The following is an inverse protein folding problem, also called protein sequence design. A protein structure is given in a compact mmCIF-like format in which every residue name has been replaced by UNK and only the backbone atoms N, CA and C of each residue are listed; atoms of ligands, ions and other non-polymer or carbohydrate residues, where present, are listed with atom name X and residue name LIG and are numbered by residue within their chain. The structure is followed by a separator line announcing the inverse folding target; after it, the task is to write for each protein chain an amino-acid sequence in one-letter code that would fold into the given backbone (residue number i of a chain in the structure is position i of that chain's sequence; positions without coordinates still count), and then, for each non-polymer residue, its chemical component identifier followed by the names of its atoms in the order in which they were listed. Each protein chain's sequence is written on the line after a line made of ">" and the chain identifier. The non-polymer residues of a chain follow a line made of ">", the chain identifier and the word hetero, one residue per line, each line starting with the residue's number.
data_IF_240628801249
#
_entry.id   IF_240628801249
#
_cell.length_a   1.000
_cell.length_b   1.000
_cell.length_c   1.000
_cell.angle_alpha   90.00
_cell.angle_beta   90.00
_cell.angle_gamma   90.00
#
_symmetry.space_group_name_H-M   'P 1'
#
loop_
_entity.id
_entity.type
_entity.pdbx_description
1 polymer ?
#
# COMPACT_ATOMS: atom_id res chain seq x y z
N UNK A 1 9.50 -38.95 -5.20
CA UNK A 1 9.76 -37.59 -4.77
C UNK A 1 7.86 -37.88 -4.03
N UNK A 2 7.64 -37.22 -3.14
CA UNK A 2 6.49 -37.37 -2.35
C UNK A 2 5.27 -35.57 -2.72
N UNK A 3 4.39 -35.88 -3.10
CA UNK A 3 3.63 -34.63 -3.27
C UNK A 3 3.12 -33.83 -2.22
N UNK A 4 4.09 -33.79 -0.85
CA UNK A 4 3.69 -32.88 0.03
C UNK A 4 5.16 -32.12 -0.19
N UNK A 5 6.22 -32.72 -0.97
CA UNK A 5 7.49 -31.98 -0.81
C UNK A 5 7.18 -30.37 -2.11
N UNK A 6 6.53 -31.21 -3.16
CA UNK A 6 6.13 -30.15 -4.01
C UNK A 6 5.72 -28.85 -3.40
N UNK A 7 4.20 -29.01 -2.70
CA UNK A 7 3.39 -28.23 -1.75
C UNK A 7 3.81 -26.91 -1.62
N UNK A 8 4.61 -27.72 -0.40
CA UNK A 8 5.50 -27.44 0.88
C UNK A 8 6.65 -26.10 -0.02
N UNK A 9 6.88 -26.42 -0.99
CA UNK A 9 8.03 -25.53 -1.43
C UNK A 9 7.24 -24.78 -2.20
N UNK A 10 6.09 -24.72 -3.24
CA UNK A 10 5.31 -24.21 -3.71
C UNK A 10 4.63 -22.85 -2.39
N UNK A 11 4.51 -23.84 -1.28
CA UNK A 11 3.63 -22.60 -0.55
C UNK A 11 4.92 -21.51 0.08
N UNK A 12 6.21 -22.34 0.26
CA UNK A 12 7.15 -21.35 0.74
C UNK A 12 7.76 -19.71 -0.06
N UNK A 13 7.34 -20.37 -1.52
CA UNK A 13 7.80 -19.20 -2.66
C UNK A 13 6.71 -18.31 -2.69
N UNK A 14 5.38 -18.98 -2.22
CA UNK A 14 4.20 -17.76 -2.23
C UNK A 14 4.30 -17.12 -0.84
N UNK A 15 4.89 -17.61 -0.04
CA UNK A 15 4.83 -17.02 1.14
C UNK A 15 6.26 -15.95 0.97
N UNK A 16 6.99 -16.10 0.38
CA UNK A 16 8.09 -15.44 -0.29
C UNK A 16 7.89 -14.02 -0.56
N UNK A 17 7.14 -14.64 -1.53
CA UNK A 17 6.19 -13.52 -2.89
C UNK A 17 4.99 -12.31 -2.04
N UNK A 18 5.04 -12.47 -1.75
CA UNK A 18 4.22 -11.81 -0.36
C UNK A 18 4.58 -11.06 0.62
N UNK A 19 5.80 -11.87 1.07
CA UNK A 19 6.40 -10.44 1.99
C UNK A 19 7.68 -9.72 1.35
N UNK A 20 7.85 -10.27 0.39
CA UNK A 20 9.05 -9.38 -0.93
C UNK A 20 7.64 -8.05 -1.54
N UNK A 21 6.36 -8.13 -1.44
CA UNK A 21 5.29 -7.57 -2.01
C UNK A 21 5.15 -6.82 -0.75
N UNK A 22 5.06 -6.73 0.31
CA UNK A 22 4.68 -6.17 1.63
C UNK A 22 6.09 -5.47 1.97
N UNK A 23 6.83 -5.55 1.95
CA UNK A 23 8.15 -4.61 1.83
C UNK A 23 8.07 -3.92 1.23
N UNK A 24 7.75 -3.87 -0.29
CA UNK A 24 8.30 -2.95 -1.03
C UNK A 24 6.83 -2.04 -1.12
N UNK A 25 5.54 -2.73 -0.51
CA UNK A 25 4.53 -1.65 -0.60
C UNK A 25 4.96 -0.63 0.69
N UNK A 26 5.72 -1.50 1.59
CA UNK A 26 5.89 -0.65 2.65
C UNK A 26 6.82 0.58 2.48
N UNK A 27 7.92 0.26 1.78
CA UNK A 27 9.11 1.08 1.10
C UNK A 27 8.85 2.48 0.25
N UNK A 28 7.29 1.90 -0.42
CA UNK A 28 6.63 2.74 -1.01
C UNK A 28 5.81 4.12 -0.73
N UNK A 29 5.15 3.40 0.29
CA UNK A 29 4.59 4.23 1.11
C UNK A 29 4.92 5.29 2.04
N UNK A 30 6.40 4.75 2.30
CA UNK A 30 7.37 5.72 3.36
C UNK A 30 7.88 6.09 2.06
N UNK A 31 8.61 6.15 1.49
CA UNK A 31 9.25 7.16 0.36
C UNK A 31 7.61 8.20 -0.19
N UNK A 32 6.83 7.69 -0.18
CA UNK A 32 5.08 9.05 -0.67
C UNK A 32 4.95 9.90 0.38
N UNK A 33 4.93 9.41 1.83
CA UNK A 33 5.20 10.24 3.05
C UNK A 33 6.74 11.00 2.98
N UNK A 34 7.31 10.64 2.47
CA UNK A 34 8.57 11.73 2.38
C UNK A 34 8.59 12.77 1.50
N UNK A 35 8.47 12.40 0.33
CA UNK A 35 7.41 13.34 -0.94
C UNK A 35 6.84 13.83 -0.83
N UNK A 36 7.42 15.41 -0.37
CA UNK A 36 5.96 16.41 -1.21
C UNK A 36 6.66 17.76 -0.95
N UNK A 37 5.66 18.61 -0.75
CA UNK A 37 5.91 19.93 -0.93
C UNK A 37 7.08 20.67 0.40
N UNK A 38 6.53 20.22 1.44
CA UNK A 38 7.59 19.59 2.72
C UNK A 38 8.77 19.23 2.70
N UNK A 39 10.01 19.31 2.73
CA UNK A 39 11.13 18.27 2.52
C UNK A 39 11.36 17.96 3.51
N UNK A 40 10.40 16.71 4.51
CA UNK A 40 10.48 16.07 5.78
C UNK A 40 11.32 15.15 6.15
N UNK A 41 12.71 15.45 6.23
CA UNK A 41 13.81 13.74 6.29
C UNK A 41 13.19 12.69 6.40
N UNK A 42 13.55 11.67 5.86
CA UNK A 42 12.99 9.98 6.29
C UNK A 42 13.02 10.09 8.30
N UNK A 43 14.42 10.71 8.50
CA UNK A 43 14.43 10.73 9.75
C UNK A 43 13.01 11.17 10.69
N UNK A 44 12.20 11.49 10.27
CA UNK A 44 11.60 13.17 11.06
C UNK A 44 10.28 11.91 10.75
N UNK A 45 10.09 11.28 9.38
CA UNK A 45 8.94 10.62 9.40
C UNK A 45 8.93 9.26 10.53
N UNK A 46 10.49 8.44 10.51
CA UNK A 46 10.03 7.51 11.04
C UNK A 46 10.44 7.52 13.22
N UNK A 47 10.80 8.89 13.03
CA UNK A 47 10.62 9.33 14.41
C UNK A 47 9.25 9.45 14.83
N UNK A 48 8.06 10.39 13.98
CA UNK A 48 6.95 10.38 13.92
C UNK A 48 6.17 8.81 14.64
N UNK A 49 6.71 8.15 13.50
CA UNK A 49 5.66 6.63 13.67
C UNK A 49 5.92 5.65 15.55
N UNK A 50 7.55 6.00 15.27
CA UNK A 50 7.59 5.58 16.56
C UNK A 50 7.73 5.98 17.77
N UNK A 51 7.83 7.23 18.29
CA UNK A 51 6.81 8.09 19.26
C UNK A 51 5.85 7.51 19.21
N UNK A 52 5.02 7.50 18.46
CA UNK A 52 3.81 6.89 18.44
C UNK A 52 3.30 5.83 19.06
N UNK A 53 4.47 4.79 18.57
CA UNK A 53 4.69 3.35 18.81
C UNK A 53 5.23 3.49 20.45
N UNK A 54 5.27 4.16 21.51
CA UNK A 54 6.18 4.27 22.47
C UNK A 54 7.56 3.56 22.47
N UNK A 55 8.05 3.64 21.30
CA UNK A 55 9.44 3.21 20.97
C UNK A 55 10.68 4.13 21.23
N UNK A 56 10.39 5.54 21.05
CA UNK A 56 11.04 6.54 21.16
C UNK A 56 10.31 7.80 21.54
N UNK A 57 10.80 8.91 22.46
CA UNK A 57 10.25 9.79 23.20
C UNK A 57 11.30 11.48 22.44
N UNK A 58 11.35 11.14 21.41
CA UNK A 58 12.37 12.74 20.89
C UNK A 58 11.74 13.75 20.24
N UNK A 59 11.73 14.91 21.08
CA UNK A 59 10.69 15.82 20.92
C UNK A 59 10.68 16.47 19.30
N UNK A 60 9.70 15.85 18.59
CA UNK A 60 9.58 16.56 16.84
C UNK A 60 8.64 17.54 17.24
N UNK A 61 8.98 18.94 16.09
CA UNK A 61 7.77 19.92 15.90
C UNK A 61 6.72 19.53 16.21
N UNK A 62 5.57 19.86 16.42
CA UNK A 62 3.98 19.40 16.18
C UNK A 62 3.71 19.48 14.69
N UNK A 63 4.36 20.74 14.38
CA UNK A 63 3.76 21.06 12.63
C UNK A 63 4.20 20.03 11.92
N UNK A 64 5.64 18.79 11.61
CA UNK A 64 5.57 17.92 11.41
C UNK A 64 5.58 16.86 11.81
N UNK A 65 4.70 16.92 12.76
CA UNK A 65 4.26 14.94 13.28
C UNK A 65 2.91 15.41 12.77
N UNK A 66 1.72 16.61 13.02
CA UNK A 66 0.34 17.25 11.89
C UNK A 66 0.36 16.62 11.06
N UNK A 67 1.68 17.53 9.95
CA UNK A 67 1.66 16.79 8.47
C UNK A 67 1.74 15.47 8.29
N UNK A 68 2.97 14.86 9.01
CA UNK A 68 3.12 13.07 8.59
C UNK A 68 1.81 12.71 8.97
N UNK A 69 1.04 12.99 10.05
CA UNK A 69 0.11 12.56 10.38
C UNK A 69 -1.13 12.25 9.81
N UNK A 70 -1.61 13.86 9.37
CA UNK A 70 -3.67 13.90 9.27
C UNK A 70 -3.23 14.06 7.85
N UNK A 71 -1.96 14.70 6.87
CA UNK A 71 -1.91 14.59 5.64
C UNK A 71 -1.40 14.01 4.63
N UNK A 72 -0.10 13.05 5.16
CA UNK A 72 0.75 12.21 4.17
C UNK A 72 0.02 11.12 4.22
N UNK A 73 -0.11 10.44 5.75
CA UNK A 73 -0.26 8.86 6.15
C UNK A 73 -1.44 8.73 5.54
N UNK A 74 -2.14 9.49 5.71
CA UNK A 74 -3.84 9.52 5.33
C UNK A 74 -3.98 8.98 4.22
N UNK A 75 -3.30 10.06 3.52
CA UNK A 75 -3.58 9.96 1.81
C UNK A 75 -2.55 8.77 1.38
N UNK A 76 -1.83 8.36 1.95
CA UNK A 76 -1.01 7.33 1.25
C UNK A 76 -1.75 5.99 1.71
N UNK A 77 -2.30 5.97 3.01
CA UNK A 77 -2.82 4.50 3.24
C UNK A 77 -4.54 4.65 2.69
N UNK A 78 -5.13 5.58 1.72
CA UNK A 78 -6.46 5.59 1.39
C UNK A 78 -5.87 5.56 -0.04
N UNK A 79 -4.47 5.93 -0.87
CA UNK A 79 -4.29 5.46 -1.88
C UNK A 79 -4.23 3.81 -1.84
N UNK A 80 -3.06 3.11 -1.17
CA UNK A 80 -3.24 2.26 -0.66
C UNK A 80 -4.25 1.00 -0.61
N UNK A 81 -5.45 1.86 0.01
CA UNK A 81 -6.76 0.85 -0.10
C UNK A 81 -7.25 0.49 -1.29
N UNK A 82 -7.06 1.55 -1.47
CA UNK A 82 -8.02 1.74 -3.28
C UNK A 82 -7.36 0.96 -4.01
N UNK A 83 -6.02 0.99 -4.48
CA UNK A 83 -5.37 -0.01 -5.15
C UNK A 83 -5.63 -1.11 -4.79
N UNK A 84 -5.43 -1.26 -3.43
CA UNK A 84 -5.76 -2.76 -2.90
C UNK A 84 -7.41 -3.47 -3.41
N UNK A 85 -8.43 -2.49 -3.36
CA UNK A 85 -9.29 -2.60 -4.15
C UNK A 85 -9.59 -2.81 -5.49
N UNK A 86 -9.26 -1.69 -6.23
CA UNK A 86 -9.18 -2.23 -8.05
C UNK A 86 -8.32 -3.20 -8.25
N UNK A 87 -7.34 -3.81 -7.06
CA UNK A 87 -6.36 -5.08 -7.69
C UNK A 87 -7.23 -6.29 -7.25
N UNK A 88 -8.23 -6.32 -6.50
CA UNK A 88 -9.01 -7.11 -6.37
C UNK A 88 -10.46 -7.39 -6.77
N UNK A 89 -11.12 -6.30 -7.29
CA UNK A 89 -11.92 -5.66 -8.65
C UNK A 89 -11.31 -6.67 -9.60
N UNK A 90 -9.86 -6.58 -10.18
CA UNK A 90 -9.49 -6.89 -11.76
C UNK A 90 -9.42 -8.30 -10.96
N UNK A 91 -8.96 -8.85 -10.51
CA UNK A 91 -8.75 -10.77 -10.46
C UNK A 91 -10.37 -11.27 -10.44
N UNK A 92 -11.06 -10.66 -9.65
CA UNK A 92 -12.62 -10.95 -9.52
C UNK A 92 -13.08 -11.24 -11.38
N UNK A 93 -12.84 -9.96 -11.89
CA UNK A 93 -13.84 -9.47 -13.13
C UNK A 93 -12.97 -10.76 -14.37
N UNK A 94 -11.64 -10.65 -13.98
CA UNK A 94 -10.54 -11.85 -15.17
C UNK A 94 -11.28 -13.14 -14.76
N UNK A 95 -11.99 -13.43 -13.86
CA UNK A 95 -12.10 -14.52 -13.14
C UNK A 95 -13.41 -15.04 -13.23
N UNK A 96 -14.45 -14.26 -13.67
CA UNK A 96 -15.93 -14.02 -14.12
C UNK A 96 -15.74 -14.58 -15.83
N UNK A 97 -15.23 -13.36 -16.01
CA UNK A 97 -15.44 -13.12 -17.48
C UNK A 97 -14.03 -14.27 -18.53
N UNK A 98 -13.78 -15.37 -17.37
CA UNK A 98 -12.90 -16.09 -18.03
C UNK A 98 -11.82 -15.28 -19.13
N UNK A 99 -11.09 -14.17 -18.97
CA UNK A 99 -10.32 -13.29 -20.00
C UNK A 99 -9.62 -12.05 -19.45
N UNK A 100 -7.92 -13.12 -19.04
CA UNK A 100 -6.80 -12.42 -18.44
C UNK A 100 -6.83 -10.69 -19.06
N UNK A 101 -7.30 -10.49 -20.12
CA UNK A 101 -7.53 -8.91 -20.84
C UNK A 101 -8.58 -7.96 -19.93
N UNK A 102 -9.55 -8.66 -19.24
CA UNK A 102 -10.61 -7.72 -18.70
C UNK A 102 -9.92 -6.81 -17.74
N UNK A 103 -10.16 -5.77 -17.74
CA UNK A 103 -10.12 -4.61 -16.77
C UNK A 103 -11.21 -3.96 -16.37
N UNK A 104 -11.36 -3.62 -14.83
CA UNK A 104 -12.29 -2.90 -14.54
C UNK A 104 -12.35 -1.25 -14.70
N UNK A 105 -11.70 -0.98 -15.70
CA UNK A 105 -11.89 0.43 -16.42
C UNK A 105 -12.67 -0.01 -17.27
N UNK A 106 -13.27 -0.68 -18.21
CA UNK A 106 -13.63 -0.92 -18.99
C UNK A 106 -14.98 -1.29 -18.51
N UNK A 107 -15.35 -1.04 -17.41
CA UNK A 107 -17.04 -1.32 -16.90
C UNK A 107 -17.41 0.32 -16.21
N UNK A 108 -16.61 1.07 -16.64
CA UNK A 108 -17.26 2.39 -16.44
C UNK A 108 -16.86 3.30 -14.97
N UNK A 109 -15.63 2.66 -14.24
CA UNK A 109 -15.58 3.01 -13.23
C UNK A 109 -14.90 4.21 -13.38
N UNK A 110 -14.52 4.86 -14.48
CA UNK A 110 -13.96 6.34 -15.22
C UNK A 110 -15.02 7.26 -15.03
N UNK A 111 -15.84 7.22 -15.89
CA UNK A 111 -17.52 7.63 -15.95
C UNK A 111 -18.06 7.21 -14.96
N UNK A 112 -17.94 6.48 -13.85
CA UNK A 112 -18.65 6.80 -12.38
C UNK A 112 -17.40 8.30 -11.51
N UNK A 113 -16.25 7.90 -11.28
CA UNK A 113 -15.61 9.02 -11.05
C UNK A 113 -15.45 10.17 -11.74
N UNK A 114 -15.51 10.61 -12.47
CA UNK A 114 -15.91 11.88 -13.33
C UNK A 114 -17.40 12.04 -13.26
N UNK A 115 -18.07 11.21 -12.63
CA UNK A 115 -19.83 12.08 -12.60
C UNK A 115 -19.55 12.61 -10.66
N UNK A 116 -18.52 11.35 -10.11
CA UNK A 116 -19.05 11.90 -8.47
C UNK A 116 -17.65 13.07 -8.15
N UNK A 117 -17.17 14.16 -9.19
CA UNK A 117 -15.69 14.67 -8.66
C UNK A 117 -16.44 15.83 -8.89
#
# INVERSE_FOLDING_TARGET
>A
MSVGAIETCRSILLTGWCVLAAIVLALVIAVGVSVGELAIPLQNVFYAISNRTGLTAEPLNHIYESVIWDFRLSRALVAACCGAGLAICGVVLQSLLKNALAEPYVLGVSAGASTGA
#
